data_IF_124268483638
#
_entry.id   IF_124268483638
#
_cell.length_a   1.000
_cell.length_b   1.000
_cell.length_c   1.000
_cell.angle_alpha   90.00
_cell.angle_beta   90.00
_cell.angle_gamma   90.00
#
_symmetry.space_group_name_H-M   'P 1'
#
loop_
_entity.id
_entity.type
_entity.pdbx_description
1 polymer ?
#
# COMPACT_ATOMS: atom_id res chain seq x y z
N UNK A 1 -18.23 15.91 -4.49
CA UNK A 1 -16.74 16.21 -3.48
C UNK A 1 -16.92 17.10 -5.05
N UNK A 2 -16.25 18.65 -4.88
CA UNK A 2 -15.72 19.34 -5.45
C UNK A 2 -14.12 18.81 -5.64
N UNK A 3 -14.00 18.70 -7.38
CA UNK A 3 -12.47 18.31 -6.87
C UNK A 3 -11.27 18.72 -6.64
N UNK A 4 -11.38 19.77 -5.54
CA UNK A 4 -10.69 20.34 -4.77
C UNK A 4 -10.74 20.36 -3.78
N UNK A 5 -11.68 19.84 -2.85
CA UNK A 5 -12.19 19.17 -1.76
C UNK A 5 -11.54 18.00 -1.49
N UNK A 6 -11.75 16.66 -2.58
CA UNK A 6 -10.69 15.34 -2.89
C UNK A 6 -9.49 15.94 -2.84
N UNK A 7 -9.20 16.71 -3.13
CA UNK A 7 -7.60 17.12 -3.55
C UNK A 7 -6.64 16.91 -2.23
N UNK A 8 -7.08 17.87 -1.11
CA UNK A 8 -6.90 18.37 0.18
C UNK A 8 -7.20 16.96 0.84
N UNK A 9 -8.40 16.42 1.04
CA UNK A 9 -8.90 14.96 1.82
C UNK A 9 -7.52 13.87 1.23
N UNK A 10 -7.20 14.24 -0.36
CA UNK A 10 -6.23 12.69 -0.18
C UNK A 10 -4.81 13.47 0.21
N UNK A 11 -4.53 14.38 -0.21
CA UNK A 11 -3.02 15.53 0.85
C UNK A 11 -3.07 15.05 2.26
N UNK A 12 -4.17 15.37 2.91
CA UNK A 12 -4.04 15.09 4.28
C UNK A 12 -3.46 13.52 4.60
N UNK A 13 -4.72 12.65 3.80
CA UNK A 13 -4.55 11.53 3.77
C UNK A 13 -2.83 10.98 3.78
N UNK A 14 -2.57 11.26 2.75
CA UNK A 14 -1.16 11.48 2.71
C UNK A 14 -0.07 11.73 3.93
N UNK A 15 -0.15 12.34 4.67
CA UNK A 15 0.79 12.97 5.78
C UNK A 15 0.10 12.23 7.01
N UNK A 16 -1.07 11.89 6.73
CA UNK A 16 -1.23 11.10 7.90
C UNK A 16 -0.88 9.36 7.45
N UNK A 17 -0.85 8.74 6.47
CA UNK A 17 0.06 7.55 6.35
C UNK A 17 1.27 7.44 6.20
N UNK A 18 2.16 8.70 5.82
CA UNK A 18 3.56 8.97 6.52
C UNK A 18 3.69 8.54 7.78
N UNK A 19 2.73 9.30 8.71
CA UNK A 19 3.17 9.46 9.99
C UNK A 19 2.87 7.94 10.72
N UNK A 20 1.64 7.42 10.35
CA UNK A 20 1.44 5.87 10.20
C UNK A 20 2.61 5.20 10.37
N UNK A 21 2.81 5.12 9.25
CA UNK A 21 4.19 3.89 8.68
C UNK A 21 5.34 3.87 9.76
N UNK A 22 5.54 5.43 10.07
CA UNK A 22 6.62 5.94 10.78
C UNK A 22 6.91 5.79 12.32
N UNK A 23 5.46 5.68 12.88
CA UNK A 23 5.03 4.97 14.26
C UNK A 23 4.72 3.96 14.53
N UNK A 24 4.21 2.97 13.48
CA UNK A 24 3.36 1.84 13.96
C UNK A 24 4.98 0.73 12.35
N UNK A 25 5.09 1.11 11.68
CA UNK A 25 5.42 0.48 10.65
C UNK A 25 4.12 -0.80 9.56
N UNK A 26 4.61 -1.83 9.36
CA UNK A 26 3.44 -2.55 8.53
C UNK A 26 2.69 -1.93 7.11
N UNK A 27 3.40 -1.49 6.22
CA UNK A 27 3.01 -0.73 4.85
C UNK A 27 1.60 -0.85 4.60
N UNK A 28 0.62 -2.10 4.44
CA UNK A 28 -0.26 -2.47 4.13
C UNK A 28 -1.31 -2.21 5.04
N UNK A 29 -0.94 -1.90 6.07
CA UNK A 29 -1.93 -1.79 7.50
C UNK A 29 -2.30 -0.43 7.43
N UNK A 30 -1.13 0.10 7.32
CA UNK A 30 -0.92 1.79 7.75
C UNK A 30 -1.84 2.12 6.06
N UNK A 31 -1.48 2.30 5.17
CA UNK A 31 -2.26 2.34 4.36
C UNK A 31 -4.03 2.29 4.50
N UNK A 32 -4.32 0.77 4.85
CA UNK A 32 -5.60 0.54 4.63
C UNK A 32 -6.41 1.25 5.81
N UNK A 33 -5.78 1.39 6.99
CA UNK A 33 -5.97 2.15 8.36
C UNK A 33 -6.54 3.95 7.20
N UNK A 34 -5.79 4.20 7.33
CA UNK A 34 -6.04 5.38 6.88
C UNK A 34 -6.95 5.97 5.84
N UNK A 35 -7.11 4.66 5.03
CA UNK A 35 -7.56 4.84 4.13
C UNK A 35 -9.79 4.62 4.09
N UNK A 36 -9.51 3.82 5.12
CA UNK A 36 -10.73 3.30 6.31
C UNK A 36 -11.68 4.49 7.13
N UNK A 37 -10.04 5.65 7.87
CA UNK A 37 -10.29 6.68 8.78
C UNK A 37 -11.03 8.18 7.64
N UNK A 38 -10.27 7.95 6.52
CA UNK A 38 -10.35 9.24 5.58
C UNK A 38 -11.90 9.18 4.78
N UNK A 39 -12.05 8.12 4.15
CA UNK A 39 -12.90 7.87 2.96
C UNK A 39 -14.35 6.37 3.37
N UNK A 40 -13.83 5.64 4.45
CA UNK A 40 -14.46 4.07 4.94
C UNK A 40 -14.48 3.35 3.81
N UNK A 41 -15.47 2.25 3.79
CA UNK A 41 -14.98 0.92 3.10
C UNK A 41 -14.48 -0.01 3.09
N UNK A 42 -13.33 0.25 4.03
CA UNK A 42 -12.50 -1.08 4.44
C UNK A 42 -12.53 -1.14 6.01
N UNK A 43 -12.86 -2.63 6.70
CA UNK A 43 -13.35 -3.20 7.60
C UNK A 43 -11.88 -3.31 8.39
N UNK A 44 -12.01 -3.95 9.79
CA UNK A 44 -11.06 -3.87 10.49
C UNK A 44 -10.28 -5.48 10.46
N UNK A 45 -10.88 -6.22 9.84
CA UNK A 45 -10.32 -7.84 9.19
C UNK A 45 -9.62 -7.50 8.59
N UNK A 46 -9.94 -7.00 7.16
CA UNK A 46 -9.14 -6.31 5.70
C UNK A 46 -8.10 -5.67 5.99
N UNK A 47 -7.80 -4.99 7.08
CA UNK A 47 -6.87 -4.09 8.06
C UNK A 47 -5.96 -5.58 8.58
N UNK A 48 -6.44 -6.69 9.63
CA UNK A 48 -5.59 -7.16 10.25
C UNK A 48 -5.04 -8.61 9.57
N UNK A 49 -5.93 -8.84 8.12
CA UNK A 49 -5.60 -9.43 7.07
C UNK A 49 -4.44 -9.36 6.82
N UNK A 50 -4.05 -7.75 6.39
CA UNK A 50 -3.16 -7.52 5.51
C UNK A 50 -1.67 -7.48 6.23
N UNK A 51 -1.72 -8.08 7.16
CA UNK A 51 -0.68 -7.94 8.26
C UNK A 51 0.47 -8.65 7.58
N UNK A 52 0.45 -9.88 7.74
CA UNK A 52 1.30 -11.13 6.61
C UNK A 52 1.62 -10.80 5.00
N UNK A 53 1.65 -9.36 4.33
CA UNK A 53 1.96 -9.24 3.40
C UNK A 53 2.95 -8.03 3.14
N UNK A 54 3.18 -7.67 4.42
CA UNK A 54 4.19 -6.23 4.99
C UNK A 54 5.67 -7.07 4.16
N UNK A 55 6.39 -6.03 3.65
CA UNK A 55 7.81 -6.64 3.14
C UNK A 55 7.58 -7.69 1.80
N UNK A 56 6.63 -7.52 1.32
CA UNK A 56 6.71 -8.78 0.13
C UNK A 56 5.86 -9.89 0.72
N UNK A 57 5.55 -10.26 1.96
CA UNK A 57 4.62 -11.23 2.73
C UNK A 57 5.25 -11.21 3.85
N UNK A 58 5.70 -12.73 4.10
CA UNK A 58 6.41 -12.93 5.57
C UNK A 58 7.85 -12.09 5.54
N UNK A 59 8.24 -11.01 5.00
CA UNK A 59 9.48 -10.18 4.63
C UNK A 59 10.05 -10.82 3.98
N UNK A 60 9.61 -11.14 3.41
CA UNK A 60 10.71 -12.13 2.08
C UNK A 60 11.45 -10.98 1.22
N UNK A 61 10.78 -10.05 1.36
CA UNK A 61 11.21 -8.89 -0.12
C UNK A 61 10.29 -9.14 -1.47
N UNK A 62 10.11 -11.22 -1.96
CA UNK A 62 10.04 -11.08 -2.86
C UNK A 62 8.31 -10.80 -3.78
N UNK A 63 7.59 -10.60 -2.80
CA UNK A 63 6.10 -10.05 -3.31
C UNK A 63 5.83 -8.99 -3.57
N UNK A 64 4.81 -8.54 -3.85
CA UNK A 64 4.37 -7.22 -3.95
C UNK A 64 4.25 -6.05 -2.96
N UNK A 65 4.84 -4.90 -3.00
CA UNK A 65 5.35 -3.77 -1.71
C UNK A 65 4.11 -3.91 -0.76
N UNK A 66 3.89 -3.51 0.42
CA UNK A 66 3.01 -3.59 1.39
C UNK A 66 2.12 -2.61 1.23
N UNK A 67 2.76 -1.47 0.72
CA UNK A 67 2.52 0.15 0.36
C UNK A 67 1.46 -0.12 -0.87
N UNK A 68 1.44 -0.27 -2.00
CA UNK A 68 1.00 -1.55 -3.01
C UNK A 68 0.11 -2.62 -2.89
N UNK A 69 0.08 -3.28 -1.90
CA UNK A 69 -0.87 -4.63 -1.46
C UNK A 69 -1.94 -4.09 -0.87
N UNK A 70 -1.68 -3.09 0.09
CA UNK A 70 -2.63 -1.94 0.94
C UNK A 70 -3.41 -1.17 -0.19
N UNK A 71 -3.20 -0.53 -0.89
CA UNK A 71 -4.16 0.00 -2.07
C UNK A 71 -5.00 -0.96 -2.89
N UNK A 72 -4.20 -1.83 -3.49
CA UNK A 72 -4.80 -2.76 -4.03
C UNK A 72 -6.39 -3.19 -3.58
N UNK A 73 -5.83 -3.77 -1.91
CA UNK A 73 -6.82 -4.19 -1.12
C UNK A 73 -8.08 -3.04 -1.03
N UNK A 74 -7.39 -1.99 -0.63
CA UNK A 74 -8.52 -0.69 0.04
C UNK A 74 -9.35 -0.59 -1.66
N UNK A 75 -9.15 -0.87 -2.55
CA UNK A 75 -9.91 -0.78 -4.11
C UNK A 75 -10.72 -1.97 -4.10
N UNK A 76 -10.32 -3.37 -3.59
CA UNK A 76 -10.76 -4.30 -3.75
C UNK A 76 -12.23 -4.29 -2.74
N UNK A 77 -11.92 -3.67 -1.76
CA UNK A 77 -13.22 -3.97 -0.65
C UNK A 77 -14.48 -3.17 -0.99
N UNK A 78 -13.97 -1.94 -2.00
CA UNK A 78 -14.67 -1.25 -2.85
C UNK A 78 -15.47 -1.61 -4.12
N UNK A 79 -14.54 -2.47 -4.67
CA UNK A 79 -14.87 -2.74 -6.16
C UNK A 79 -14.77 -4.28 -6.38
N UNK A 80 -14.39 -4.95 -5.18
CA UNK A 80 -14.18 -6.14 -5.40
C UNK A 80 -15.98 -7.36 -5.41
N UNK A 81 -15.16 -8.56 -5.36
CA UNK A 81 -16.17 -9.58 -5.87
C UNK A 81 -16.75 -9.78 -4.14
N UNK A 82 -18.03 -9.72 -3.95
CA UNK A 82 -18.72 -10.50 -2.68
C UNK A 82 -18.42 -11.85 -3.06
N UNK A 83 -18.52 -12.87 -1.86
CA UNK A 83 -18.13 -13.87 -1.93
C UNK A 83 -19.51 -14.88 -2.18
N UNK A 84 -20.75 -14.74 -2.40
CA UNK A 84 -21.94 -14.89 -2.86
C UNK A 84 -21.83 -15.03 -4.49
N UNK A 85 -21.10 -13.99 -5.16
CA UNK A 85 -21.32 -13.32 -6.71
C UNK A 85 -19.88 -14.06 -7.25
N UNK A 86 -19.23 -14.94 -6.42
CA UNK A 86 -17.89 -15.30 -7.50
C UNK A 86 -18.05 -16.22 -8.52
N UNK A 87 -18.98 -16.50 -9.05
CA UNK A 87 -19.68 -17.47 -9.92
C UNK A 87 -20.18 -15.87 -11.21
N UNK A 88 -20.61 -15.03 -10.88
CA UNK A 88 -21.06 -13.94 -11.48
C UNK A 88 -19.83 -13.17 -12.49
N UNK A 89 -18.96 -14.10 -12.83
CA UNK A 89 -18.31 -12.93 -13.36
C UNK A 89 -16.80 -12.61 -13.33
N UNK A 90 -15.92 -12.24 -13.67
CA UNK A 90 -14.17 -11.77 -13.08
C UNK A 90 -14.54 -10.55 -12.82
N UNK A 91 -15.45 -9.38 -12.76
CA UNK A 91 -15.31 -8.08 -11.99
C UNK A 91 -14.08 -7.32 -12.87
N UNK A 92 -13.94 -7.45 -13.73
CA UNK A 92 -12.76 -6.85 -14.48
C UNK A 92 -12.75 -5.04 -14.38
N UNK A 93 -13.62 -4.73 -13.92
CA UNK A 93 -13.76 -3.01 -12.93
C UNK A 93 -12.97 -2.91 -11.89
N UNK A 94 -12.74 -4.08 -11.16
CA UNK A 94 -11.77 -3.71 -9.55
C UNK A 94 -10.23 -3.54 -10.71
N UNK A 95 -9.98 -4.91 -11.80
CA UNK A 95 -8.51 -5.30 -12.24
C UNK A 95 -8.80 -3.91 -13.26
N UNK A 96 -9.16 -2.96 -13.51
CA UNK A 96 -8.43 -1.84 -14.26
C UNK A 96 -8.20 -1.02 -13.35
N UNK A 97 -9.25 -0.61 -12.41
CA UNK A 97 -8.47 0.53 -11.35
C UNK A 97 -6.95 0.09 -10.61
N UNK A 98 -7.14 -1.77 -10.15
CA UNK A 98 -5.93 -2.13 -9.54
C UNK A 98 -4.48 -1.68 -10.66
N UNK A 99 -4.54 -2.25 -12.01
CA UNK A 99 -3.68 -1.83 -12.98
C UNK A 99 -3.19 -0.25 -13.17
N UNK A 100 -4.62 0.94 -13.41
CA UNK A 100 -3.88 2.07 -13.03
C UNK A 100 -2.68 2.09 -11.69
N UNK A 101 -3.59 1.83 -10.67
CA UNK A 101 -2.56 2.02 -8.99
C UNK A 101 -1.25 1.76 -9.82
N UNK A 102 -1.07 0.43 -10.11
CA UNK A 102 0.11 -0.28 -10.15
C UNK A 102 1.12 -0.11 -11.28
N UNK A 103 0.61 0.74 -12.36
CA UNK A 103 1.41 1.41 -13.41
C UNK A 103 1.94 2.83 -12.40
N UNK A 104 0.72 3.80 -11.70
CA UNK A 104 1.24 4.93 -11.13
C UNK A 104 2.55 4.33 -10.06
N UNK A 105 1.94 3.13 -9.90
CA UNK A 105 2.93 3.15 -8.46
C UNK A 105 4.81 2.82 -9.36
N UNK A 106 4.46 1.90 -10.02
CA UNK A 106 5.66 1.90 -11.07
C UNK A 106 6.79 2.68 -11.74
N UNK A 107 5.54 3.73 -12.00
CA UNK A 107 6.28 4.76 -12.39
C UNK A 107 6.83 5.63 -11.14
N UNK A 108 6.59 6.09 -10.64
CA UNK A 108 7.21 6.67 -9.54
C UNK A 108 8.06 5.92 -8.98
N UNK A 109 7.98 4.74 -8.23
CA UNK A 109 9.05 4.05 -7.81
C UNK A 109 9.99 3.29 -8.00
N UNK A 110 9.89 3.01 -9.81
CA UNK A 110 10.51 2.36 -10.64
C UNK A 110 10.90 0.69 -10.51
N UNK A 111 9.53 0.51 -9.64
CA UNK A 111 9.03 -0.98 -9.39
C UNK A 111 8.30 -1.37 -8.58
N UNK A 112 7.65 -3.17 -8.28
CA UNK A 112 6.33 -2.96 -7.62
C UNK A 112 6.61 -4.37 -6.45
N UNK A 113 7.79 -5.15 -6.40
CA UNK A 113 7.88 -5.98 -5.55
C UNK A 113 8.73 -5.30 -4.11
N UNK A 114 8.81 -5.71 -3.31
CA UNK A 114 9.50 -4.72 -2.27
C UNK A 114 11.05 -5.27 -2.50
N UNK A 115 11.21 -5.90 -2.48
CA UNK A 115 12.88 -6.29 -3.06
C UNK A 115 13.50 -5.04 -4.26
N UNK A 116 12.54 -5.12 -5.25
CA UNK A 116 13.03 -3.92 -6.30
C UNK A 116 13.18 -2.90 -5.60
N UNK A 117 11.86 -2.19 -5.00
CA UNK A 117 12.37 -0.90 -3.88
C UNK A 117 13.24 -0.75 -2.59
N UNK A 118 13.79 -2.16 -2.24
CA UNK A 118 14.76 -2.12 -1.07
C UNK A 118 16.09 -1.68 -1.97
N UNK A 119 16.35 -2.39 -3.27
CA UNK A 119 17.20 -2.20 -4.42
C UNK A 119 17.17 -0.30 -4.83
N UNK A 120 16.49 0.34 -5.40
CA UNK A 120 15.49 1.42 -5.74
C UNK A 120 16.32 2.11 -4.66
N UNK A 121 15.96 1.83 -3.11
CA UNK A 121 15.60 3.14 -2.09
C UNK A 121 17.08 3.07 -1.48
N UNK A 122 17.94 1.94 -1.47
CA UNK A 122 18.98 1.69 -0.81
C UNK A 122 20.17 1.25 -1.57
N UNK A 123 19.77 0.80 -2.56
CA UNK A 123 21.19 -0.15 -3.66
C UNK A 123 21.54 -1.19 -3.41
N UNK A 124 20.54 -1.95 -2.47
CA UNK A 124 20.96 -3.42 -2.07
C UNK A 124 19.17 -3.92 -1.78
N UNK A 125 19.66 -5.38 -1.65
CA UNK A 125 18.58 -6.19 -0.80
C UNK A 125 18.79 -6.51 0.41
N UNK A 126 17.69 -6.72 1.43
CA UNK A 126 18.36 -7.44 2.92
C UNK A 126 17.39 -8.44 3.31
N UNK A 127 17.81 -9.32 3.65
CA UNK A 127 17.08 -10.50 4.85
C UNK A 127 16.36 -9.98 6.19
N UNK A 128 15.55 -9.51 5.62
CA UNK A 128 14.54 -9.03 6.84
C UNK A 128 14.21 -9.63 8.19
N UNK A 129 14.70 -11.24 8.13
CA UNK A 129 14.60 -12.38 9.17
C UNK A 129 16.42 -12.07 9.94
N UNK A 130 17.00 -11.53 9.42
CA UNK A 130 18.03 -11.75 10.27
C UNK A 130 18.20 -9.68 10.81
N UNK A 131 18.25 -9.84 11.87
CA UNK A 131 18.17 -8.38 12.59
C UNK A 131 19.12 -7.53 12.31
N UNK A 132 19.71 -7.80 11.92
CA UNK A 132 21.37 -6.82 11.93
C UNK A 132 20.72 -6.35 10.28
N UNK A 133 20.76 -7.31 9.55
CA UNK A 133 20.38 -6.68 8.16
C UNK A 133 18.56 -5.76 7.99
N UNK A 134 17.72 -6.14 8.74
CA UNK A 134 16.21 -5.68 8.77
C UNK A 134 17.08 -4.02 9.46
N UNK A 135 17.77 -3.54 11.21
CA UNK A 135 17.85 -2.95 11.04
C UNK A 135 18.58 -2.03 9.99
N UNK A 136 20.11 -2.43 9.59
CA UNK A 136 20.69 -1.82 8.04
C UNK A 136 19.52 -1.03 7.65
N UNK A 137 18.58 -2.22 6.77
CA UNK A 137 17.43 -1.68 5.76
C UNK A 137 16.73 -0.24 6.76
N UNK A 138 16.09 -0.72 7.80
CA UNK A 138 15.39 0.57 8.63
C UNK A 138 16.25 2.14 8.33
N UNK A 139 17.66 1.92 8.58
CA UNK A 139 18.73 3.17 8.68
C UNK A 139 18.50 3.60 7.35
N UNK A 140 18.64 2.43 6.24
CA UNK A 140 19.49 2.76 4.50
C UNK A 140 17.85 3.54 4.23
N UNK A 141 16.65 2.96 4.53
CA UNK A 141 15.33 3.21 3.65
C UNK A 141 15.00 4.89 4.47
N UNK A 142 15.27 5.09 5.15
CA UNK A 142 15.18 6.30 5.77
C UNK A 142 13.51 6.45 5.44
N UNK A 143 13.06 7.26 5.00
CA UNK A 143 11.63 7.77 5.08
C UNK A 143 10.76 7.15 3.65
N UNK A 144 11.78 6.81 3.00
CA UNK A 144 11.09 5.86 1.22
C UNK A 144 9.95 5.54 1.48
N UNK A 145 10.00 4.14 2.42
CA UNK A 145 8.42 3.12 2.86
C UNK A 145 7.46 4.09 3.03
N UNK A 146 7.75 5.13 4.15
CA UNK A 146 6.77 6.00 4.41
C UNK A 146 6.44 7.27 3.22
N UNK A 147 6.79 7.51 2.78
CA UNK A 147 6.36 8.03 0.92
C UNK A 147 5.62 7.28 0.81
N UNK A 148 5.79 6.08 0.08
CA UNK A 148 5.37 5.00 -0.93
C UNK A 148 3.93 4.78 -0.22
N UNK A 149 3.88 4.50 1.39
CA UNK A 149 2.49 3.85 1.74
C UNK A 149 1.83 5.82 1.62
N UNK A 150 1.72 6.65 1.98
CA UNK A 150 1.86 8.10 1.68
C UNK A 150 1.02 7.91 0.37
N UNK A 151 2.02 7.88 -0.42
CA UNK A 151 1.68 8.18 -2.25
C UNK A 151 0.62 7.27 -2.36
N UNK A 152 0.55 6.43 -2.09
CA UNK A 152 -0.42 4.84 -2.42
C UNK A 152 -1.71 5.73 -1.97
N UNK A 153 -1.85 5.52 -0.57
CA UNK A 153 -2.71 6.34 0.10
C UNK A 153 -3.75 7.56 -0.47
N UNK A 154 -3.00 8.42 -0.93
CA UNK A 154 -3.30 9.96 -1.51
C UNK A 154 -4.10 9.24 -2.71
N UNK A 155 -3.14 8.42 -3.34
CA UNK A 155 -4.17 7.91 -4.84
C UNK A 155 -5.25 7.23 -4.93
N UNK A 156 -5.01 6.04 -3.64
CA UNK A 156 -6.42 5.32 -3.36
C UNK A 156 -7.38 6.37 -3.13
N UNK A 157 -7.34 7.14 -2.30
CA UNK A 157 -8.79 8.42 -2.18
C UNK A 157 -8.53 9.22 -3.31
N UNK A 158 -7.51 9.93 -4.08
CA UNK A 158 -8.18 10.11 -5.48
C UNK A 158 -8.86 8.87 -6.08
N UNK A 159 -8.61 7.91 -6.45
CA UNK A 159 -9.67 6.84 -7.37
C UNK A 159 -10.89 6.29 -6.40
N UNK A 160 -11.08 6.51 -5.61
CA UNK A 160 -12.57 6.23 -4.69
C UNK A 160 -13.41 7.08 -4.85
#
# INVERSE_FOLDING_TARGET
MESEQKRELAAQAYEKAVKYELDYGCCPQCVLAVVQETVGGVDDQTIKASHGLSGGGGLLGEGVCGALTGGLMALSAKYGRDRDKLDKGRYINNFKKAKELTEKFRAEFGGVTCQQLQQRFTGRTYDMWDAAQYKAFDEARGKQCANATGKVTQWVVEML
#
